data_IF_712977661195
#
_entry.id   IF_712977661195
#
_cell.length_a   1.000
_cell.length_b   1.000
_cell.length_c   1.000
_cell.angle_alpha   90.00
_cell.angle_beta   90.00
_cell.angle_gamma   90.00
#
_symmetry.space_group_name_H-M   'P 1'
#
loop_
_entity.id
_entity.type
_entity.pdbx_description
1 polymer ?
#
# COMPACT_ATOMS: atom_id res chain seq x y z
N UNK A 1 9.54 57.79 39.58
CA UNK A 1 9.64 56.63 39.98
C UNK A 1 8.30 55.76 40.00
N UNK A 2 7.06 56.31 40.19
CA UNK A 2 6.60 55.87 40.03
C UNK A 2 5.52 54.95 38.55
N UNK A 3 6.04 56.07 37.53
CA UNK A 3 5.69 55.72 36.15
C UNK A 3 6.49 54.41 35.40
N UNK A 4 8.20 53.67 36.15
CA UNK A 4 8.62 52.62 36.04
C UNK A 4 8.42 51.71 36.23
N UNK A 5 7.19 51.46 37.39
CA UNK A 5 7.02 50.36 37.99
C UNK A 5 5.81 49.70 37.43
N UNK A 6 5.04 50.61 36.93
CA UNK A 6 3.63 49.68 36.33
C UNK A 6 3.92 49.43 34.60
N UNK A 7 3.46 48.50 34.65
CA UNK A 7 3.56 47.73 32.94
C UNK A 7 2.43 47.08 32.49
N UNK A 8 1.92 47.10 31.82
CA UNK A 8 0.48 46.25 30.89
C UNK A 8 0.75 45.18 29.77
N UNK A 9 0.47 43.90 30.31
CA UNK A 9 0.28 42.50 30.01
C UNK A 9 -1.04 42.52 29.18
N UNK A 10 -0.55 42.23 27.34
CA UNK A 10 -1.68 42.35 26.77
C UNK A 10 -2.45 40.97 26.60
N UNK A 11 -3.44 40.69 26.30
CA UNK A 11 -4.51 39.18 25.94
C UNK A 11 -3.72 38.34 25.38
N UNK A 12 -2.80 39.28 23.81
CA UNK A 12 -1.67 38.13 23.17
C UNK A 12 -0.58 37.77 23.75
N UNK A 13 -0.20 38.49 25.10
CA UNK A 13 1.27 38.14 25.64
C UNK A 13 1.24 37.33 27.22
N UNK A 14 2.12 37.05 27.59
CA UNK A 14 2.33 36.33 28.46
C UNK A 14 3.99 37.54 29.08
N UNK A 15 4.01 37.67 30.64
CA UNK A 15 5.38 38.08 30.89
C UNK A 15 6.17 37.62 32.32
N UNK A 16 6.82 37.68 32.00
CA UNK A 16 7.92 36.76 33.14
C UNK A 16 8.87 38.04 33.76
N UNK A 17 8.60 38.15 34.83
CA UNK A 17 9.60 39.18 35.61
C UNK A 17 10.75 38.61 36.36
N UNK A 18 11.82 38.83 36.35
CA UNK A 18 13.22 39.08 36.05
C UNK A 18 13.77 39.60 37.05
N UNK A 19 14.36 38.54 38.06
CA UNK A 19 15.37 39.70 39.45
C UNK A 19 16.32 39.36 38.84
N UNK A 20 17.61 40.25 38.27
CA UNK A 20 18.89 40.08 38.19
C UNK A 20 19.17 38.56 37.21
N UNK A 21 17.99 39.22 36.39
CA UNK A 21 18.47 37.47 35.23
C UNK A 21 17.37 35.97 35.64
N UNK A 22 16.87 36.24 37.15
CA UNK A 22 16.08 34.89 37.60
C UNK A 22 14.16 34.81 37.52
N UNK A 23 14.39 34.48 37.15
CA UNK A 23 12.65 34.16 36.82
C UNK A 23 11.89 34.50 38.45
N UNK A 24 11.20 35.22 38.83
CA UNK A 24 10.30 35.58 40.11
C UNK A 24 9.13 35.18 39.87
N UNK A 25 8.03 36.02 38.84
CA UNK A 25 7.25 36.00 38.94
C UNK A 25 6.17 35.59 37.32
N UNK A 26 5.73 34.89 37.05
CA UNK A 26 4.76 34.77 36.07
C UNK A 26 3.38 35.21 35.88
N UNK A 27 3.10 36.21 34.78
CA UNK A 27 1.99 36.77 34.45
C UNK A 27 1.35 36.07 33.22
N UNK A 28 0.25 35.30 33.19
CA UNK A 28 -0.11 35.01 32.50
C UNK A 28 -1.82 35.44 31.36
N UNK A 29 -2.18 36.43 33.03
CA UNK A 29 -3.08 36.91 32.46
C UNK A 29 -3.00 38.80 32.48
N UNK A 30 -4.13 39.25 31.20
CA UNK A 30 -3.59 40.39 30.65
C UNK A 30 -4.24 41.46 31.88
N UNK A 31 -3.51 42.45 32.40
CA UNK A 31 -3.84 43.65 32.90
C UNK A 31 -2.72 44.43 33.44
N UNK A 32 -2.94 45.25 34.36
CA UNK A 32 -2.26 45.86 34.69
C UNK A 32 -1.34 45.52 36.07
N UNK A 33 0.03 45.33 36.11
CA UNK A 33 1.10 44.78 37.05
C UNK A 33 1.94 46.05 37.13
N UNK A 34 2.69 45.31 38.85
CA UNK A 34 3.57 45.94 39.04
C UNK A 34 4.63 45.23 38.98
N UNK A 35 6.30 46.27 38.71
CA UNK A 35 7.77 45.81 38.78
C UNK A 35 8.49 46.78 39.71
N UNK A 36 9.29 46.61 40.84
CA UNK A 36 10.23 47.08 41.06
C UNK A 36 11.32 47.47 40.18
N UNK A 37 11.20 48.80 39.73
CA UNK A 37 12.23 49.89 38.65
C UNK A 37 13.71 49.20 39.33
N UNK A 38 14.65 49.52 38.22
CA UNK A 38 16.23 49.25 38.52
C UNK A 38 16.27 47.48 38.46
N UNK A 39 15.73 46.59 39.62
CA UNK A 39 16.08 45.85 39.93
C UNK A 39 15.23 44.62 39.02
N UNK A 40 14.15 44.70 38.77
CA UNK A 40 13.03 43.87 38.09
C UNK A 40 13.03 44.10 36.50
N UNK A 41 13.52 43.39 35.26
CA UNK A 41 13.15 43.67 33.85
C UNK A 41 11.99 42.41 33.84
N UNK A 42 11.57 42.82 32.21
CA UNK A 42 10.56 42.14 32.44
C UNK A 42 10.36 41.45 30.46
N UNK A 43 9.84 40.64 30.56
CA UNK A 43 10.35 39.61 29.24
C UNK A 43 8.94 39.29 28.57
N UNK A 44 8.42 39.97 27.40
CA UNK A 44 7.12 39.42 27.19
C UNK A 44 7.63 38.17 26.39
N UNK A 45 6.47 37.26 26.12
CA UNK A 45 6.36 36.10 25.23
C UNK A 45 4.80 35.80 24.98
N UNK A 46 5.10 35.83 23.54
CA UNK A 46 3.75 35.39 22.47
C UNK A 46 3.37 34.17 23.25
N UNK A 47 1.58 34.26 23.40
CA UNK A 47 0.80 33.09 23.76
C UNK A 47 0.22 32.60 23.04
N UNK A 48 0.00 33.23 21.23
CA UNK A 48 -0.94 32.86 20.66
C UNK A 48 -0.04 31.94 19.98
N UNK A 49 -0.65 30.95 19.19
CA UNK A 49 -0.35 29.87 18.28
C UNK A 49 0.68 30.87 16.67
N UNK A 50 1.61 30.38 17.34
CA UNK A 50 2.95 30.67 16.19
C UNK A 50 3.35 29.65 15.18
N UNK A 51 3.40 30.23 13.97
CA UNK A 51 4.11 29.39 12.55
C UNK A 51 5.52 29.44 12.85
N UNK A 52 6.08 27.99 12.58
CA UNK A 52 7.49 27.38 12.09
C UNK A 52 7.25 27.24 10.34
N UNK A 53 8.06 28.14 9.70
CA UNK A 53 8.45 27.46 8.63
C UNK A 53 9.55 26.64 8.61
N UNK A 54 9.60 25.64 8.11
CA UNK A 54 10.91 25.15 8.43
C UNK A 54 11.68 25.13 6.81
N UNK A 55 12.88 25.39 6.53
CA UNK A 55 13.18 25.31 5.43
C UNK A 55 13.44 23.72 4.86
N UNK A 56 13.25 23.32 3.30
CA UNK A 56 13.19 22.52 2.62
C UNK A 56 14.15 21.71 2.83
N UNK A 57 14.17 20.45 3.16
CA UNK A 57 15.68 19.61 3.65
C UNK A 57 15.60 18.34 2.59
N UNK A 58 16.45 18.09 2.53
CA UNK A 58 16.67 16.43 2.11
C UNK A 58 16.73 15.28 2.65
N UNK A 59 15.57 14.23 2.01
CA UNK A 59 15.65 13.19 2.94
C UNK A 59 15.22 11.93 2.45
N UNK A 60 15.94 10.76 2.73
CA UNK A 60 16.42 10.03 1.84
C UNK A 60 14.73 8.60 2.20
N UNK A 61 14.07 8.27 1.47
CA UNK A 61 12.81 7.07 1.95
C UNK A 61 13.32 6.02 1.72
N UNK A 62 12.46 4.68 2.51
CA UNK A 62 13.16 3.28 2.66
C UNK A 62 13.27 2.76 1.23
N UNK A 63 12.94 3.14 0.15
CA UNK A 63 12.84 2.71 -1.22
C UNK A 63 13.84 3.68 -1.61
N UNK A 64 15.37 4.27 -0.78
CA UNK A 64 16.13 4.86 -1.36
C UNK A 64 16.21 6.36 -2.61
N UNK A 65 15.06 6.55 -2.44
CA UNK A 65 14.68 7.68 -3.26
C UNK A 65 14.43 9.06 -2.52
N UNK A 66 15.93 9.88 -2.88
CA UNK A 66 15.61 11.30 -2.38
C UNK A 66 14.83 12.01 -2.64
N UNK A 67 14.17 12.80 -1.63
CA UNK A 67 13.04 13.69 -1.43
C UNK A 67 13.41 15.20 -0.71
N UNK A 68 12.70 16.19 -1.60
CA UNK A 68 13.08 17.39 -0.72
C UNK A 68 11.55 17.24 -0.29
N UNK A 69 11.60 17.96 1.21
CA UNK A 69 10.49 17.99 2.25
C UNK A 69 10.35 19.11 2.85
N UNK A 70 9.64 20.07 2.36
CA UNK A 70 9.06 21.02 3.31
C UNK A 70 8.34 21.50 4.26
N UNK A 71 8.16 21.83 5.15
CA UNK A 71 6.74 21.37 6.10
C UNK A 71 6.88 22.51 6.92
N UNK A 72 5.72 22.79 7.68
CA UNK A 72 5.28 23.72 8.68
C UNK A 72 4.62 23.26 10.11
N UNK A 73 5.54 23.61 11.16
CA UNK A 73 4.50 23.81 12.14
C UNK A 73 3.79 24.85 12.90
N UNK A 74 3.05 24.70 13.86
CA UNK A 74 2.33 25.42 14.54
C UNK A 74 2.73 25.23 16.30
N UNK A 75 2.88 26.04 16.93
CA UNK A 75 3.39 26.09 18.05
C UNK A 75 3.00 27.15 19.11
N UNK A 76 2.84 26.89 20.16
CA UNK A 76 2.84 27.63 21.44
C UNK A 76 3.45 27.48 22.68
N UNK A 77 3.42 28.91 23.47
CA UNK A 77 4.22 28.51 24.39
C UNK A 77 3.46 28.19 25.38
N UNK A 78 3.37 27.41 26.40
CA UNK A 78 2.45 26.54 27.36
C UNK A 78 2.46 27.12 28.80
N UNK A 79 4.24 26.83 28.86
CA UNK A 79 4.89 26.87 30.30
C UNK A 79 6.04 28.14 29.67
N UNK A 80 6.05 29.73 30.28
CA UNK A 80 6.87 30.25 29.99
C UNK A 80 8.38 30.33 30.83
N UNK A 81 8.09 29.60 32.19
CA UNK A 81 9.58 29.29 32.93
C UNK A 81 10.27 28.43 32.16
N UNK A 82 10.15 27.29 32.14
CA UNK A 82 10.44 26.26 31.22
C UNK A 82 11.38 26.98 30.10
N UNK A 83 10.42 27.66 29.71
CA UNK A 83 10.82 28.44 27.75
C UNK A 83 11.65 29.20 28.27
N UNK A 84 11.92 29.86 29.48
CA UNK A 84 12.60 30.52 29.33
C UNK A 84 14.13 30.31 29.73
N UNK A 85 13.63 29.27 30.51
CA UNK A 85 15.16 28.73 31.46
C UNK A 85 15.51 27.85 30.05
N UNK A 86 15.11 26.94 29.32
CA UNK A 86 15.69 26.11 28.26
C UNK A 86 15.94 26.69 27.07
N UNK A 87 15.37 27.77 26.38
CA UNK A 87 15.38 28.30 25.32
C UNK A 87 15.78 29.57 25.64
N UNK A 88 15.28 30.69 26.22
CA UNK A 88 15.63 32.14 26.55
C UNK A 88 14.89 32.93 25.71
N UNK A 89 14.46 32.78 24.24
CA UNK A 89 13.85 33.51 23.45
C UNK A 89 13.42 32.87 22.94
N UNK A 90 12.67 33.31 21.78
CA UNK A 90 11.49 32.76 20.32
C UNK A 90 12.56 32.23 18.87
N UNK A 91 13.92 33.48 18.88
CA UNK A 91 14.32 32.84 18.35
C UNK A 91 14.97 31.57 17.94
N UNK A 92 15.86 31.19 19.09
CA UNK A 92 16.32 29.89 19.69
C UNK A 92 15.58 28.99 19.74
N UNK A 93 14.47 29.24 19.99
CA UNK A 93 13.23 28.13 20.28
C UNK A 93 12.99 27.71 18.55
N UNK A 94 12.92 29.17 18.19
CA UNK A 94 12.40 28.17 16.49
C UNK A 94 13.58 27.36 15.97
N UNK A 95 15.19 27.66 16.09
CA UNK A 95 16.08 27.00 15.25
C UNK A 95 15.90 25.89 16.25
N UNK A 96 15.94 25.48 17.62
CA UNK A 96 15.59 24.10 18.21
C UNK A 96 14.60 22.96 17.69
N UNK A 97 13.19 23.85 17.52
CA UNK A 97 12.32 22.97 17.05
C UNK A 97 12.67 22.69 15.73
N UNK A 98 13.25 23.31 14.65
CA UNK A 98 13.51 23.32 13.53
C UNK A 98 14.03 22.10 13.61
N UNK A 99 14.92 21.80 14.45
CA UNK A 99 16.32 20.38 14.43
C UNK A 99 15.30 19.65 14.87
N UNK A 100 14.44 20.00 15.91
CA UNK A 100 13.53 18.85 16.34
C UNK A 100 12.84 17.89 15.01
N UNK A 101 11.57 18.76 14.63
CA UNK A 101 10.96 18.64 13.54
C UNK A 101 11.62 17.98 12.00
N UNK A 102 13.34 18.56 11.79
CA UNK A 102 14.05 17.89 11.05
C UNK A 102 14.14 16.62 10.98
N UNK A 103 14.50 16.39 12.44
CA UNK A 103 15.00 15.05 12.53
C UNK A 103 14.17 14.18 12.82
N UNK A 104 12.98 14.75 13.35
CA UNK A 104 11.46 13.28 13.50
C UNK A 104 10.66 13.17 12.09
N UNK A 105 11.48 14.35 11.62
CA UNK A 105 10.74 14.21 9.80
C UNK A 105 11.21 12.77 9.18
N UNK A 106 12.72 13.19 9.51
CA UNK A 106 13.79 12.40 8.70
C UNK A 106 13.50 10.44 9.52
N UNK A 107 13.50 10.96 10.29
CA UNK A 107 12.92 9.48 10.79
C UNK A 107 11.78 8.49 10.29
N UNK A 108 10.62 9.48 10.23
CA UNK A 108 9.32 8.70 10.17
C UNK A 108 9.68 8.50 8.67
N UNK A 109 10.06 9.21 7.66
CA UNK A 109 9.88 9.12 6.25
C UNK A 109 11.11 8.39 6.08
N UNK A 110 11.99 7.97 6.36
CA UNK A 110 12.96 7.31 6.04
C UNK A 110 12.92 6.13 6.58
N UNK A 111 11.88 5.49 7.36
CA UNK A 111 11.43 4.21 7.36
C UNK A 111 9.98 3.95 5.98
N UNK A 112 9.98 4.89 5.48
CA UNK A 112 8.60 4.78 4.20
C UNK A 112 9.02 4.32 3.38
N UNK A 113 8.15 4.15 2.27
CA UNK A 113 8.44 3.89 0.96
C UNK A 113 7.55 5.57 0.33
N UNK A 114 8.32 5.99 -0.77
CA UNK A 114 7.39 7.00 -1.64
C UNK A 114 6.04 6.81 -1.69
N UNK A 115 5.46 5.55 -2.26
CA UNK A 115 3.94 5.57 -2.47
C UNK A 115 3.10 5.71 -1.37
N UNK A 116 3.91 5.22 0.18
CA UNK A 116 2.99 5.39 1.50
C UNK A 116 2.80 6.85 1.45
N UNK A 117 3.86 7.66 1.12
CA UNK A 117 3.71 9.57 1.90
C UNK A 117 2.95 9.88 1.18
N UNK A 118 2.81 9.31 -0.52
CA UNK A 118 1.42 10.10 -1.53
C UNK A 118 -0.28 9.77 -1.17
N UNK A 119 -0.28 8.08 -0.44
CA UNK A 119 -1.59 7.63 0.01
C UNK A 119 -2.49 8.44 1.31
N UNK A 120 -3.12 7.63 1.32
CA UNK A 120 -4.24 8.06 2.35
C UNK A 120 -3.64 7.99 4.13
N UNK A 121 -2.31 6.95 4.37
CA UNK A 121 -1.94 7.23 5.69
C UNK A 121 -0.88 8.16 5.67
N UNK A 122 -0.92 8.74 5.11
CA UNK A 122 0.14 10.26 5.34
C UNK A 122 -0.62 11.03 7.00
N UNK A 123 -1.96 11.25 6.80
CA UNK A 123 -2.26 11.86 8.49
C UNK A 123 -2.03 10.69 9.53
N UNK A 124 -1.93 9.51 9.22
CA UNK A 124 -1.01 8.88 10.30
C UNK A 124 0.04 9.08 10.64
N UNK A 125 1.06 9.41 9.39
CA UNK A 125 2.30 9.84 9.55
C UNK A 125 2.51 10.70 10.12
N UNK A 126 1.55 12.05 10.11
CA UNK A 126 1.48 13.36 10.48
C UNK A 126 1.63 13.19 11.61
N UNK A 127 0.74 12.48 12.42
CA UNK A 127 0.15 12.27 13.86
C UNK A 127 1.20 11.70 14.73
N UNK A 128 1.92 10.86 14.02
CA UNK A 128 2.83 10.46 14.60
C UNK A 128 4.25 11.34 14.92
N UNK A 129 4.22 12.08 13.87
CA UNK A 129 5.81 12.67 13.55
C UNK A 129 5.24 14.16 14.72
N UNK A 130 3.85 14.69 14.86
CA UNK A 130 3.18 15.33 15.75
C UNK A 130 3.35 15.19 17.21
N UNK A 131 3.31 13.69 17.45
CA UNK A 131 3.36 13.58 18.93
C UNK A 131 5.20 13.21 19.39
N UNK A 132 5.47 12.96 18.40
CA UNK A 132 7.26 12.79 19.19
C UNK A 132 7.41 14.07 19.08
N UNK A 133 7.52 14.86 18.04
CA UNK A 133 7.86 16.32 18.22
C UNK A 133 7.51 16.77 19.69
N UNK A 134 6.05 16.86 19.68
CA UNK A 134 5.60 17.49 21.06
C UNK A 134 5.98 16.90 22.35
N UNK A 135 6.38 15.74 22.18
CA UNK A 135 6.85 14.97 23.38
C UNK A 135 8.54 15.91 24.07
N UNK A 136 9.09 15.95 22.93
CA UNK A 136 10.28 16.75 23.04
C UNK A 136 10.14 17.94 23.33
N UNK A 137 9.40 18.67 22.56
CA UNK A 137 8.76 20.29 22.69
C UNK A 137 8.24 20.46 24.09
N UNK A 138 7.85 19.14 25.06
CA UNK A 138 7.42 19.57 26.37
C UNK A 138 8.47 20.15 27.19
N UNK A 139 9.18 19.26 27.11
CA UNK A 139 10.56 19.31 28.00
C UNK A 139 11.40 21.09 27.61
N UNK A 140 10.97 21.94 26.50
CA UNK A 140 11.11 23.18 25.98
C UNK A 140 10.28 24.45 26.65
N UNK A 141 9.06 23.88 27.31
CA UNK A 141 8.04 24.34 27.94
C UNK A 141 6.98 24.75 26.59
N UNK A 142 7.16 24.04 25.13
CA UNK A 142 6.12 24.60 23.88
C UNK A 142 5.08 23.53 23.94
N UNK A 143 4.28 23.68 23.29
CA UNK A 143 3.24 22.91 22.95
C UNK A 143 3.55 23.15 21.62
N UNK A 144 3.51 22.00 20.65
CA UNK A 144 2.75 21.35 19.14
C UNK A 144 1.67 21.31 19.21
N UNK A 145 0.96 21.91 18.51
CA UNK A 145 -0.54 22.19 18.17
C UNK A 145 -0.71 21.72 16.94
N UNK A 146 0.07 21.68 15.23
CA UNK A 146 0.30 20.75 13.89
C UNK A 146 1.49 20.75 13.61
N UNK A 147 1.34 19.87 13.07
CA UNK A 147 2.94 19.66 11.93
C UNK A 147 2.28 18.94 10.99
N UNK A 148 2.86 19.60 9.73
CA UNK A 148 2.21 19.40 8.22
C UNK A 148 3.54 19.64 7.30
N UNK A 149 3.34 18.15 6.44
CA UNK A 149 4.47 18.35 5.00
C UNK A 149 3.47 19.42 4.18
N UNK A 150 4.28 20.40 3.52
CA UNK A 150 3.92 21.19 2.74
C UNK A 150 3.69 20.63 1.33
N UNK A 151 4.93 20.18 1.17
CA UNK A 151 5.70 19.74 -0.26
C UNK A 151 6.34 18.22 -0.11
N UNK A 152 6.50 17.72 -1.01
CA UNK A 152 7.45 16.54 -0.84
C UNK A 152 7.54 15.91 -2.31
N UNK A 153 8.74 16.80 -3.23
CA UNK A 153 8.96 16.42 -4.25
C UNK A 153 10.46 15.94 -4.33
N UNK A 154 10.90 15.48 -5.46
CA UNK A 154 11.82 14.95 -6.03
C UNK A 154 12.91 16.05 -6.45
N UNK A 155 14.09 15.79 -5.85
CA UNK A 155 14.89 16.98 -6.50
C UNK A 155 15.22 17.01 -8.07
N UNK A 156 15.13 18.54 -8.75
CA UNK A 156 14.73 18.76 -10.20
C UNK A 156 15.47 18.14 -10.75
N UNK A 157 17.39 18.26 -10.21
CA UNK A 157 18.39 17.65 -11.38
C UNK A 157 18.11 16.11 -11.64
N UNK A 158 17.55 15.39 -11.08
CA UNK A 158 17.46 14.42 -11.31
C UNK A 158 15.42 13.77 -11.67
N UNK A 159 14.68 14.54 -11.85
CA UNK A 159 13.68 14.06 -12.00
C UNK A 159 12.95 13.65 -12.86
N UNK A 160 13.48 13.72 -14.51
CA UNK A 160 13.30 12.81 -15.48
C UNK A 160 13.80 11.20 -15.55
N UNK A 161 15.04 11.25 -15.34
CA UNK A 161 16.08 10.14 -15.02
C UNK A 161 15.03 9.13 -14.21
N UNK A 162 14.27 9.61 -13.00
CA UNK A 162 14.05 9.23 -12.01
C UNK A 162 12.31 8.63 -12.49
N UNK A 163 11.79 9.32 -13.10
CA UNK A 163 10.69 8.99 -13.82
C UNK A 163 10.45 8.09 -14.80
N UNK A 164 11.61 8.22 -15.68
CA UNK A 164 11.94 6.96 -16.68
C UNK A 164 12.26 5.82 -15.98
N UNK A 165 12.72 6.22 -15.09
CA UNK A 165 13.07 4.27 -14.36
C UNK A 165 12.13 3.98 -13.53
N UNK A 166 11.09 4.98 -13.67
CA UNK A 166 9.86 4.49 -12.64
C UNK A 166 9.01 3.96 -13.59
N UNK A 167 8.79 4.61 -14.88
CA UNK A 167 7.83 3.76 -16.05
C UNK A 167 8.64 2.72 -16.05
N UNK A 168 9.83 2.35 -16.77
CA UNK A 168 10.64 1.08 -17.39
C UNK A 168 10.46 -0.02 -15.75
N UNK A 169 10.54 0.40 -14.85
CA UNK A 169 9.83 -0.79 -13.61
C UNK A 169 8.40 -0.96 -13.40
N UNK A 170 7.89 -0.47 -13.86
CA UNK A 170 6.30 -0.22 -13.98
C UNK A 170 6.35 -1.28 -14.97
N UNK A 171 6.77 -1.23 -16.23
CA UNK A 171 6.51 -1.55 -17.43
C UNK A 171 7.07 -3.00 -16.92
N UNK A 172 8.19 -3.26 -16.73
CA UNK A 172 9.01 -4.64 -16.02
C UNK A 172 7.58 -5.32 -15.18
N UNK A 173 7.36 -4.81 -14.12
CA UNK A 173 6.25 -5.60 -13.31
C UNK A 173 4.82 -5.82 -13.98
N UNK A 174 4.36 -5.09 -15.11
CA UNK A 174 3.19 -5.33 -16.00
C UNK A 174 3.53 -6.57 -16.48
N UNK A 175 4.48 -6.32 -17.38
CA UNK A 175 5.05 -7.60 -18.40
C UNK A 175 5.15 -9.10 -17.33
N UNK A 176 5.54 -8.32 -16.54
CA UNK A 176 5.95 -10.24 -15.40
C UNK A 176 4.09 -10.89 -15.03
N UNK A 177 3.51 -9.72 -14.60
CA UNK A 177 2.24 -10.09 -14.09
C UNK A 177 1.34 -10.73 -15.67
N UNK A 178 1.92 -10.15 -16.36
CA UNK A 178 1.16 -10.86 -17.41
C UNK A 178 1.49 -11.95 -18.05
N UNK A 179 2.81 -12.39 -17.53
CA UNK A 179 3.49 -13.91 -18.33
C UNK A 179 3.39 -14.64 -17.10
N UNK A 180 2.78 -14.24 -15.99
CA UNK A 180 2.82 -15.32 -15.01
C UNK A 180 1.14 -15.69 -14.89
N UNK A 181 -0.07 -14.45 -15.49
CA UNK A 181 -1.11 -14.86 -15.94
C UNK A 181 -1.43 -15.74 -17.46
N UNK A 182 -0.41 -15.41 -17.69
CA UNK A 182 -0.64 -16.23 -19.09
C UNK A 182 -0.03 -17.61 -19.12
N UNK A 183 1.16 -17.82 -17.96
CA UNK A 183 1.70 -19.22 -17.50
C UNK A 183 0.31 -20.13 -16.80
N UNK A 184 -0.42 -19.08 -15.94
CA UNK A 184 -1.17 -20.18 -15.21
C UNK A 184 -2.33 -20.37 -15.74
N UNK A 185 -3.14 -19.17 -17.26
CA UNK A 185 -3.90 -19.60 -17.66
C UNK A 185 -3.63 -20.96 -18.77
N UNK A 186 -2.41 -21.45 -19.50
CA UNK A 186 -2.04 -22.08 -19.87
C UNK A 186 -1.80 -23.29 -19.66
N UNK A 187 -1.58 -23.40 -18.13
CA UNK A 187 -1.67 -24.52 -16.96
C UNK A 187 -2.94 -25.35 -16.93
N UNK A 188 -3.93 -24.40 -16.73
CA UNK A 188 -5.55 -24.36 -17.08
C UNK A 188 -5.98 -25.22 -18.02
N UNK A 189 -5.66 -24.62 -19.43
CA UNK A 189 -6.24 -25.17 -20.70
C UNK A 189 -5.50 -26.46 -20.28
N UNK A 190 -4.15 -26.56 -20.19
CA UNK A 190 -3.39 -27.95 -20.25
C UNK A 190 -4.24 -29.03 -19.75
N UNK A 191 -4.73 -28.72 -18.39
CA UNK A 191 -4.81 -29.72 -17.58
C UNK A 191 -6.91 -29.99 -17.89
N UNK A 192 -7.00 -28.86 -18.49
CA UNK A 192 -8.99 -28.85 -19.06
C UNK A 192 -9.04 -30.22 -19.80
N UNK A 193 -7.71 -29.92 -20.91
CA UNK A 193 -7.71 -30.50 -22.35
C UNK A 193 -7.12 -31.99 -22.06
N UNK A 194 -5.99 -32.39 -21.29
CA UNK A 194 -5.81 -33.55 -20.65
C UNK A 194 -7.35 -34.32 -19.71
N UNK A 195 -7.71 -33.55 -19.39
CA UNK A 195 -8.87 -34.15 -18.74
C UNK A 195 -10.33 -34.80 -19.81
N UNK A 196 -10.60 -33.79 -20.76
CA UNK A 196 -11.57 -34.01 -21.53
C UNK A 196 -10.81 -35.43 -22.83
N UNK A 197 -9.71 -35.24 -23.27
CA UNK A 197 -8.71 -36.51 -23.46
C UNK A 197 -8.53 -37.65 -22.97
N UNK A 198 -8.77 -37.84 -21.69
CA UNK A 198 -9.08 -39.09 -20.53
C UNK A 198 -10.43 -39.54 -20.93
N UNK A 199 -10.99 -38.42 -20.28
CA UNK A 199 -12.17 -38.96 -20.29
C UNK A 199 -13.11 -39.21 -21.26
N UNK A 200 -12.48 -38.80 -22.72
CA UNK A 200 -13.14 -39.28 -24.19
C UNK A 200 -13.02 -40.58 -24.50
N UNK A 201 -11.18 -40.78 -23.82
CA UNK A 201 -10.35 -42.05 -23.72
C UNK A 201 -11.28 -43.42 -22.98
N UNK A 202 -11.38 -43.17 -22.04
CA UNK A 202 -12.26 -43.93 -20.96
C UNK A 202 -13.73 -43.93 -21.58
N UNK A 203 -14.58 -43.32 -22.08
CA UNK A 203 -15.50 -43.29 -22.43
C UNK A 203 -15.85 -44.48 -23.46
N UNK A 204 -14.95 -44.50 -24.71
CA UNK A 204 -14.64 -44.86 -26.10
C UNK A 204 -14.29 -46.22 -25.75
N UNK A 205 -12.74 -46.85 -24.18
CA UNK A 205 -12.92 -47.88 -23.76
C UNK A 205 -13.58 -48.57 -23.19
N UNK A 206 -14.55 -48.01 -22.85
CA UNK A 206 -16.13 -48.40 -21.96
C UNK A 206 -16.75 -49.05 -23.07
N UNK A 207 -16.81 -48.38 -24.19
CA UNK A 207 -17.72 -47.97 -25.33
C UNK A 207 -17.40 -49.85 -26.22
N UNK A 208 -16.43 -49.72 -26.40
CA UNK A 208 -15.73 -51.13 -26.83
C UNK A 208 -16.10 -52.02 -26.36
N UNK A 209 -15.73 -52.01 -24.48
CA UNK A 209 -15.81 -53.27 -24.25
C UNK A 209 -17.10 -53.69 -24.11
N UNK A 210 -17.83 -53.07 -23.70
CA UNK A 210 -19.77 -53.11 -24.07
C UNK A 210 -19.99 -53.86 -25.37
N UNK A 211 -19.35 -53.54 -26.60
CA UNK A 211 -19.44 -53.80 -27.88
C UNK A 211 -18.78 -55.21 -27.92
N UNK A 212 -18.03 -55.47 -27.07
CA UNK A 212 -16.88 -56.67 -27.30
C UNK A 212 -18.13 -57.55 -26.32
N UNK A 213 -18.61 -57.69 -25.50
CA UNK A 213 -19.07 -58.00 -24.70
C UNK A 213 -20.55 -58.82 -25.51
N UNK A 214 -21.28 -57.63 -25.73
CA UNK A 214 -22.61 -57.75 -26.61
C UNK A 214 -22.26 -58.89 -27.52
N UNK A 215 -21.19 -58.53 -28.70
CA UNK A 215 -21.28 -59.24 -29.36
C UNK A 215 -20.84 -60.92 -29.25
N UNK A 216 -20.01 -61.23 -28.62
CA UNK A 216 -19.45 -61.96 -27.52
C UNK A 216 -20.91 -63.05 -26.81
N UNK A 217 -21.66 -62.29 -26.20
CA UNK A 217 -22.69 -62.49 -25.90
C UNK A 217 -23.97 -63.03 -27.01
N UNK A 218 -24.01 -62.14 -28.46
CA UNK A 218 -24.60 -62.28 -29.30
C UNK A 218 -24.04 -63.52 -30.34
N UNK A 219 -22.86 -64.01 -30.38
CA UNK A 219 -22.39 -65.70 -30.85
C UNK A 219 -22.03 -66.07 -30.38
N UNK A 220 -22.49 -66.61 -28.92
CA UNK A 220 -22.31 -67.48 -27.72
C UNK A 220 -23.79 -68.00 -28.14
N UNK A 221 -25.03 -67.02 -28.19
CA UNK A 221 -26.58 -67.19 -28.70
C UNK A 221 -26.55 -67.65 -29.87
N UNK A 222 -25.66 -67.52 -30.65
CA UNK A 222 -25.97 -67.85 -31.85
C UNK A 222 -25.38 -69.15 -32.30
N UNK A 223 -24.70 -69.29 -31.59
CA UNK A 223 -24.16 -70.52 -32.13
C UNK A 223 -24.34 -72.05 -31.01
N UNK A 224 -24.81 -71.11 -29.96
CA UNK A 224 -26.01 -72.66 -29.23
C UNK A 224 -27.05 -72.62 -29.54
N UNK A 225 -28.06 -71.57 -30.36
CA UNK A 225 -29.23 -72.07 -31.13
C UNK A 225 -28.96 -72.70 -32.24
N UNK A 226 -27.82 -72.39 -33.29
CA UNK A 226 -27.58 -72.95 -34.57
C UNK A 226 -26.85 -74.28 -34.53
N UNK A 227 -26.15 -74.36 -33.79
CA UNK A 227 -25.34 -76.13 -33.21
C UNK A 227 -26.51 -77.04 -32.98
N UNK A 228 -28.05 -76.66 -32.91
CA UNK A 228 -29.38 -77.51 -32.85
C UNK A 228 -29.67 -78.32 -34.04
N UNK A 229 -29.43 -77.23 -35.13
CA UNK A 229 -29.64 -77.86 -36.35
C UNK A 229 -28.42 -77.16 -37.14
N UNK A 230 -27.30 -77.64 -37.54
CA UNK A 230 -26.42 -77.15 -38.92
C UNK A 230 -26.77 -76.76 -40.42
N UNK A 231 -27.93 -77.44 -40.80
CA UNK A 231 -28.44 -77.39 -42.17
C UNK A 231 -28.89 -76.30 -42.65
N UNK A 232 -30.08 -76.45 -41.37
CA UNK A 232 -30.59 -74.71 -41.54
C UNK A 232 -30.07 -73.47 -41.40
N UNK A 233 -28.51 -73.45 -40.63
CA UNK A 233 -28.00 -72.97 -40.22
C UNK A 233 -27.45 -72.52 -41.42
N UNK A 234 -26.79 -73.36 -42.24
CA UNK A 234 -25.91 -72.98 -43.59
C UNK A 234 -26.77 -71.99 -44.51
N UNK A 235 -27.91 -72.73 -44.67
CA UNK A 235 -29.06 -72.84 -45.32
C UNK A 235 -29.24 -70.98 -45.18
N UNK A 236 -29.45 -70.22 -43.80
CA UNK A 236 -29.68 -69.36 -43.34
C UNK A 236 -28.56 -68.29 -43.95
N UNK A 237 -27.60 -68.88 -43.15
CA UNK A 237 -26.78 -67.92 -43.52
C UNK A 237 -26.26 -67.36 -45.22
N UNK A 238 -26.56 -68.65 -46.24
CA UNK A 238 -26.40 -68.12 -47.66
C UNK A 238 -27.18 -67.13 -47.69
N UNK A 239 -28.74 -67.29 -47.37
CA UNK A 239 -29.28 -66.11 -47.69
C UNK A 239 -29.56 -65.02 -47.01
N UNK A 240 -28.86 -64.67 -46.09
CA UNK A 240 -28.40 -63.62 -45.15
C UNK A 240 -27.15 -62.84 -45.93
N UNK A 241 -26.32 -63.60 -46.45
CA UNK A 241 -25.07 -63.09 -47.39
C UNK A 241 -25.39 -62.55 -48.43
N UNK A 242 -26.78 -63.51 -49.27
CA UNK A 242 -27.38 -63.04 -50.42
C UNK A 242 -27.89 -61.47 -50.15
N UNK A 243 -29.02 -61.37 -49.02
CA UNK A 243 -29.62 -60.22 -48.64
C UNK A 243 -28.11 -58.95 -48.73
N UNK A 244 -27.49 -59.04 -48.11
CA UNK A 244 -26.70 -58.22 -48.12
C UNK A 244 -25.80 -58.15 -49.08
N UNK A 245 -25.58 -58.75 -50.01
CA UNK A 245 -24.52 -58.37 -51.40
C UNK A 245 -25.88 -58.05 -52.55
N UNK A 246 -26.63 -58.28 -52.55
CA UNK A 246 -27.61 -57.67 -52.99
C UNK A 246 -28.38 -56.38 -52.74
N UNK A 247 -28.22 -55.69 -51.42
CA UNK A 247 -28.65 -54.43 -51.03
C UNK A 247 -27.60 -53.45 -51.77
N UNK A 248 -26.53 -53.85 -51.99
CA UNK A 248 -25.60 -52.42 -52.75
C UNK A 248 -25.77 -52.45 -54.29
N UNK A 249 -26.67 -51.72 -54.92
CA UNK A 249 -26.87 -51.42 -56.48
C UNK A 249 -26.07 -51.42 -57.19
N UNK A 250 -24.92 -52.46 -57.16
CA UNK A 250 -23.60 -52.61 -58.59
C UNK A 250 -23.16 -53.99 -57.98
N UNK A 251 -24.10 -54.96 -57.95
CA UNK A 251 -23.61 -56.43 -57.64
C UNK A 251 -24.51 -56.94 -59.25
N UNK A 252 -23.79 -56.94 -60.20
CA UNK A 252 -24.49 -58.40 -61.09
C UNK A 252 -24.00 -59.87 -60.90
N UNK A 253 -24.81 -60.49 -60.68
CA UNK A 253 -25.03 -61.84 -60.62
C UNK A 253 -24.97 -62.43 -61.72
N UNK A 254 -24.07 -63.16 -62.08
CA UNK A 254 -23.79 -63.74 -63.58
C UNK A 254 -24.36 -65.66 -63.13
N UNK A 255 -25.17 -65.74 -63.34
CA UNK A 255 -25.41 -67.09 -63.58
C UNK A 255 -25.04 -68.14 -64.30
N UNK A 256 -24.32 -69.32 -64.60
CA UNK A 256 -23.97 -69.80 -65.35
C UNK A 256 -24.49 -71.51 -64.82
#
# INVERSE_FOLDING_TARGET
FLFQSLFIVQEINQAIVLQFGDPKKIISKAGLNFKLPFIQNVVFLDKRILNLDNEPQEVIAADQKRLIVDAIARFKIVDPLKFYISVGNERVARSRLSTIINSRIRGVLGTQELATLLSTDRAKQMSIIQNDVNTEAKTLGIQIVDVRIKRADLPPANSDAIYKRMQTEREREAKEFRAQGAEIAQKIRSTADKDVTVLLANANKKSEIMKGEGDGQRNKIFASAFGRDPQFFAFYRAMQAYETALIGGDTSVILS
#
